data_IF_467649463469
#
_entry.id   IF_467649463469
#
_cell.length_a   1.000
_cell.length_b   1.000
_cell.length_c   1.000
_cell.angle_alpha   90.00
_cell.angle_beta   90.00
_cell.angle_gamma   90.00
#
_symmetry.space_group_name_H-M   'P 1'
#
loop_
_entity.id
_entity.type
_entity.pdbx_description
1 polymer ?
#
# COMPACT_ATOMS: atom_id res chain seq x y z
N UNK A 1 11.24 10.06 10.68
CA UNK A 1 10.05 8.96 10.53
C UNK A 1 9.97 8.34 8.87
N UNK A 2 10.76 8.90 8.00
CA UNK A 2 10.50 8.54 6.68
C UNK A 2 11.14 6.37 6.80
N UNK A 3 12.50 6.66 7.61
CA UNK A 3 12.99 5.42 7.96
C UNK A 3 12.45 4.34 8.66
N UNK A 4 11.51 4.77 9.69
CA UNK A 4 10.82 3.78 10.49
C UNK A 4 9.57 2.90 9.63
N UNK A 5 9.19 4.11 8.85
CA UNK A 5 8.12 3.63 8.20
C UNK A 5 8.19 2.88 7.13
N UNK A 6 9.47 2.70 6.81
CA UNK A 6 10.71 1.65 5.21
C UNK A 6 10.77 0.59 6.11
N UNK A 7 11.44 0.70 7.31
CA UNK A 7 11.91 -0.38 7.97
C UNK A 7 10.80 -1.47 8.30
N UNK A 8 9.41 -0.49 9.10
CA UNK A 8 8.17 -1.58 9.29
C UNK A 8 7.86 -1.79 8.40
N UNK A 9 7.83 -1.58 6.75
CA UNK A 9 7.24 -1.50 5.56
C UNK A 9 7.94 -3.31 5.41
N UNK A 10 9.13 -3.16 4.85
CA UNK A 10 10.35 -3.93 4.51
C UNK A 10 9.90 -5.21 5.39
N UNK A 11 10.03 -4.74 7.00
CA UNK A 11 10.04 -5.89 8.17
C UNK A 11 8.89 -7.01 7.47
N UNK A 12 7.55 -5.98 7.58
CA UNK A 12 6.13 -6.76 7.44
C UNK A 12 5.81 -7.54 5.71
N UNK A 13 6.99 -7.14 5.12
CA UNK A 13 6.76 -8.06 3.71
C UNK A 13 7.55 -9.31 4.27
N UNK A 14 9.04 -9.04 4.80
CA UNK A 14 9.40 -10.40 5.15
C UNK A 14 9.04 -11.80 6.32
N UNK A 15 8.46 -10.68 7.66
CA UNK A 15 7.46 -11.73 8.10
C UNK A 15 6.79 -11.98 7.45
N UNK A 16 5.75 -12.26 6.40
CA UNK A 16 4.77 -12.65 5.73
C UNK A 16 5.34 -13.48 4.52
N UNK A 17 6.35 -13.55 3.77
CA UNK A 17 6.71 -13.58 2.60
C UNK A 17 5.73 -14.88 1.61
N UNK A 18 5.27 -15.50 2.35
CA UNK A 18 4.17 -16.68 2.24
C UNK A 18 2.86 -15.79 1.68
N UNK A 19 2.29 -14.86 1.75
CA UNK A 19 1.19 -14.33 1.89
C UNK A 19 1.30 -13.29 0.71
N UNK A 20 2.82 -12.29 0.45
CA UNK A 20 2.91 -11.16 0.20
C UNK A 20 3.45 -11.49 -1.14
N UNK A 21 3.84 -12.86 -1.78
CA UNK A 21 4.50 -12.77 -3.04
C UNK A 21 3.60 -14.05 -3.52
N UNK A 22 2.56 -14.67 -3.34
CA UNK A 22 1.59 -15.44 -4.22
C UNK A 22 0.21 -15.13 -5.00
N UNK A 23 -0.19 -15.84 -5.53
CA UNK A 23 -1.29 -15.71 -6.68
C UNK A 23 -2.58 -14.99 -5.77
N UNK A 24 -2.74 -15.18 -4.61
CA UNK A 24 -3.45 -14.02 -3.75
C UNK A 24 -2.49 -13.30 -2.94
N UNK A 25 -2.01 -12.61 -3.21
CA UNK A 25 -1.29 -11.07 -1.98
C UNK A 25 -2.13 -10.71 -1.53
N UNK A 26 -1.97 -10.96 -0.37
CA UNK A 26 -2.53 -9.81 0.91
C UNK A 26 -0.78 -9.38 1.91
N UNK A 27 -0.73 -8.05 1.27
CA UNK A 27 0.66 -7.53 1.66
C UNK A 27 0.21 -6.86 2.88
N UNK A 28 0.27 -7.57 4.11
CA UNK A 28 -0.05 -6.72 5.24
C UNK A 28 0.18 -5.35 5.59
N UNK A 29 1.88 -5.53 5.31
CA UNK A 29 2.66 -3.78 4.78
C UNK A 29 1.80 -3.00 4.36
N UNK A 30 0.81 -2.94 3.33
CA UNK A 30 0.18 -2.07 2.38
C UNK A 30 -0.71 -1.56 3.76
N UNK A 31 -1.16 -2.39 4.61
CA UNK A 31 -1.97 -1.28 6.00
C UNK A 31 -1.24 -0.12 6.08
N UNK A 32 0.06 0.09 5.94
CA UNK A 32 0.57 0.83 6.36
C UNK A 32 0.30 2.75 5.39
N UNK A 33 -0.30 2.55 4.30
CA UNK A 33 -0.64 3.21 3.22
C UNK A 33 -0.86 4.53 3.60
N UNK A 34 -2.26 3.92 4.44
CA UNK A 34 -3.45 5.33 5.31
C UNK A 34 -3.01 5.93 5.96
N UNK A 35 -1.76 5.88 6.67
CA UNK A 35 -1.08 6.16 7.81
C UNK A 35 -0.95 7.56 7.07
N UNK A 36 -0.15 7.49 5.53
CA UNK A 36 -0.34 9.16 5.10
C UNK A 36 -1.39 10.24 5.67
N UNK A 37 -2.70 9.27 5.63
CA UNK A 37 -3.60 10.54 5.85
C UNK A 37 -3.29 11.52 7.35
N UNK A 38 -2.60 10.89 8.33
CA UNK A 38 -2.25 10.89 9.55
C UNK A 38 -1.10 11.68 9.40
N UNK A 39 0.60 11.52 8.95
CA UNK A 39 1.98 11.57 9.68
C UNK A 39 2.10 12.11 8.03
N UNK A 40 1.62 12.30 6.89
CA UNK A 40 1.61 12.84 5.47
C UNK A 40 2.95 12.53 4.94
N UNK A 41 3.83 12.97 4.19
CA UNK A 41 4.44 12.45 3.52
C UNK A 41 5.99 12.05 3.86
N UNK A 42 6.33 11.87 4.99
CA UNK A 42 7.08 10.73 6.09
C UNK A 42 6.37 9.36 5.19
N UNK A 43 5.45 9.23 5.55
CA UNK A 43 4.64 8.16 5.12
C UNK A 43 4.84 7.33 3.76
N UNK A 44 4.88 8.31 2.64
CA UNK A 44 4.74 8.08 1.81
C UNK A 44 6.26 7.54 1.27
N UNK A 45 6.93 8.53 1.08
CA UNK A 45 8.49 8.13 0.63
C UNK A 45 8.85 6.75 1.64
N UNK A 46 8.17 7.18 3.04
CA UNK A 46 8.87 5.28 3.49
C UNK A 46 8.23 3.72 3.34
N UNK A 47 7.12 4.13 2.60
CA UNK A 47 5.92 2.67 2.39
C UNK A 47 6.89 2.48 0.53
N UNK A 48 6.89 4.33 0.23
CA UNK A 48 7.83 3.83 -1.13
C UNK A 48 9.05 3.01 -0.94
N UNK A 49 10.31 3.61 0.09
CA UNK A 49 11.40 3.01 0.08
C UNK A 49 11.54 1.37 0.64
N UNK A 50 10.60 1.44 1.96
CA UNK A 50 10.21 0.29 2.32
C UNK A 50 10.02 -0.84 0.87
N UNK A 51 8.98 -0.40 -0.20
CA UNK A 51 8.51 -1.61 -1.24
C UNK A 51 9.52 -1.31 -1.97
N UNK A 52 10.47 -0.59 -2.35
CA UNK A 52 11.52 -0.94 -2.74
C UNK A 52 12.75 -2.05 -2.48
N UNK A 53 12.65 -1.40 -1.18
CA UNK A 53 13.76 -2.97 -0.36
C UNK A 53 13.19 -3.94 -0.33
N UNK A 54 11.84 -4.34 0.39
CA UNK A 54 11.35 -5.53 0.06
C UNK A 54 11.12 -6.39 -1.04
N UNK A 55 10.89 -5.42 -3.02
CA UNK A 55 10.67 -6.11 -3.79
C UNK A 55 11.92 -6.52 -4.24
N UNK A 56 13.32 -6.34 -3.88
CA UNK A 56 14.47 -6.28 -4.29
C UNK A 56 15.20 -8.30 -4.26
N UNK A 57 14.10 -8.49 -3.09
CA UNK A 57 14.15 -10.30 -3.06
C UNK A 57 12.85 -10.85 -3.67
N UNK A 58 12.04 -10.17 -4.39
CA UNK A 58 10.95 -10.67 -5.27
C UNK A 58 11.15 -12.08 -5.78
N UNK A 59 10.19 -13.40 -5.77
CA UNK A 59 10.50 -14.28 -6.64
C UNK A 59 9.81 -13.91 -7.69
N UNK A 60 9.61 -12.98 -8.14
CA UNK A 60 8.68 -12.66 -9.79
C UNK A 60 10.10 -12.34 -10.29
N UNK A 61 9.68 -12.85 -12.13
CA UNK A 61 10.54 -13.04 -12.93
C UNK A 61 11.44 -12.03 -13.47
N UNK A 62 11.04 -10.78 -12.89
CA UNK A 62 11.64 -9.41 -13.70
C UNK A 62 11.76 -8.62 -12.08
N UNK A 63 12.57 -9.17 -11.64
CA UNK A 63 12.86 -8.42 -10.04
C UNK A 63 13.08 -6.52 -10.30
N UNK A 64 13.83 -5.85 -11.70
CA UNK A 64 13.88 -4.74 -11.39
C UNK A 64 12.16 -4.23 -12.02
N UNK A 65 11.28 -4.61 -12.96
CA UNK A 65 9.61 -4.13 -12.93
C UNK A 65 9.15 -3.87 -11.80
N UNK A 66 9.42 -5.58 -11.07
CA UNK A 66 8.61 -5.52 -9.30
C UNK A 66 9.08 -4.05 -8.55
N UNK A 67 10.56 -3.72 -8.41
CA UNK A 67 10.91 -3.07 -7.85
C UNK A 67 10.46 -1.76 -8.24
N UNK A 68 10.47 -1.09 -9.59
CA UNK A 68 10.00 -0.24 -10.43
C UNK A 68 8.02 0.01 -10.48
N UNK A 69 7.85 -1.01 -10.76
CA UNK A 69 6.15 -0.61 -10.69
C UNK A 69 5.92 -1.08 -9.38
N UNK A 70 6.26 -1.59 -7.81
CA UNK A 70 5.57 -1.59 -6.63
C UNK A 70 5.99 -0.28 -5.72
N UNK A 71 7.08 -0.29 -6.37
CA UNK A 71 7.17 1.53 -5.66
C UNK A 71 6.87 2.54 -6.46
N UNK A 72 6.54 2.76 -7.55
CA UNK A 72 5.40 3.74 -8.15
C UNK A 72 4.12 3.65 -7.50
N UNK A 73 3.58 2.61 -7.81
CA UNK A 73 2.34 2.14 -7.19
C UNK A 73 1.98 2.58 -5.70
N UNK A 74 2.99 2.36 -4.58
CA UNK A 74 3.18 2.31 -3.80
C UNK A 74 2.98 4.58 -3.72
N UNK A 75 3.74 5.33 -3.92
CA UNK A 75 4.22 6.47 -4.28
C UNK A 75 2.73 6.99 -4.72
N UNK A 76 1.99 6.64 -5.53
CA UNK A 76 0.60 7.05 -6.20
C UNK A 76 -0.25 6.29 -4.98
N UNK A 77 -0.11 5.20 -4.55
CA UNK A 77 -1.41 4.95 -3.36
C UNK A 77 -1.48 5.54 -2.24
N UNK A 78 -0.07 5.87 -1.58
CA UNK A 78 0.02 6.85 -0.56
C UNK A 78 -0.74 8.23 -0.61
N UNK A 79 0.35 8.96 -1.73
CA UNK A 79 -0.15 10.24 -2.62
C UNK A 79 -1.67 10.78 -2.37
N UNK A 80 -2.41 9.43 -2.80
CA UNK A 80 -4.32 10.00 -3.30
C UNK A 80 -5.22 9.28 -2.34
N UNK A 81 -4.27 8.59 -1.09
CA UNK A 81 -5.04 8.60 0.04
C UNK A 81 -4.49 9.76 0.71
N UNK A 82 -3.37 10.41 0.90
CA UNK A 82 -3.66 11.57 1.78
C UNK A 82 -4.11 12.60 1.00
N UNK A 83 -4.20 12.68 -0.44
CA UNK A 83 -5.28 13.80 -1.21
C UNK A 83 -6.27 13.81 -0.66
N UNK A 84 -7.08 12.35 -1.00
CA UNK A 84 -8.53 12.32 -0.43
C UNK A 84 -9.21 12.38 0.76
N UNK A 85 -8.44 11.39 1.57
CA UNK A 85 -8.46 11.46 2.95
C UNK A 85 -8.36 12.24 3.86
N UNK A 86 -7.71 13.54 3.81
CA UNK A 86 -7.87 14.91 4.09
C UNK A 86 -8.25 15.84 3.73
N UNK A 87 -9.73 15.46 2.99
CA UNK A 87 -11.00 16.50 1.97
C UNK A 87 -11.94 16.55 3.35
N UNK A 88 -11.69 17.52 4.04
CA UNK A 88 -12.51 18.10 4.52
C UNK A 88 -14.14 18.14 3.99
N UNK A 89 -14.46 18.34 2.66
CA UNK A 89 -15.74 18.28 1.59
C UNK A 89 -16.04 17.20 1.27
N UNK A 90 -15.52 16.03 1.79
CA UNK A 90 -16.62 14.89 1.73
C UNK A 90 -16.42 13.71 2.81
N UNK A 91 -17.96 13.71 2.70
CA UNK A 91 -17.93 12.90 4.69
C UNK A 91 -17.45 11.35 3.82
N UNK A 92 -16.91 10.62 4.37
CA UNK A 92 -15.92 9.43 4.80
C UNK A 92 -15.14 9.30 3.41
N UNK A 93 -14.27 10.47 3.51
CA UNK A 93 -13.10 10.93 2.98
C UNK A 93 -11.83 9.87 2.94
N UNK A 94 -11.43 9.32 4.10
CA UNK A 94 -10.98 8.32 4.80
C UNK A 94 -10.95 6.97 4.04
N UNK A 95 -12.43 6.14 3.73
CA UNK A 95 -12.34 5.30 3.86
C UNK A 95 -12.45 5.70 1.70
N UNK A 96 -12.71 6.74 1.44
CA UNK A 96 -12.85 6.74 0.27
C UNK A 96 -10.95 6.80 -0.41
N UNK A 97 -10.28 7.44 0.34
CA UNK A 97 -8.69 7.81 0.15
C UNK A 97 -8.08 6.31 0.35
N UNK A 98 -8.94 5.19 1.54
CA UNK A 98 -8.39 3.90 1.41
C UNK A 98 -8.58 3.20 0.09
N UNK A 99 -9.83 3.37 -0.48
CA UNK A 99 -10.42 2.78 -1.68
C UNK A 99 -9.85 2.96 -2.85
N UNK A 100 -9.17 4.12 -3.53
CA UNK A 100 -8.37 5.06 -4.15
C UNK A 100 -7.28 4.27 -3.90
N UNK A 101 -6.52 4.16 -2.91
CA UNK A 101 -5.19 3.60 -3.05
C UNK A 101 -5.89 2.14 -3.37
N UNK A 102 -6.43 1.03 -2.95
CA UNK A 102 -6.32 -0.07 -3.59
C UNK A 102 -7.00 0.00 -4.70
N UNK A 103 -7.19 0.93 -5.55
CA UNK A 103 -7.42 0.94 -6.89
C UNK A 103 -6.33 0.62 -7.65
N UNK A 104 -5.57 1.84 -7.07
CA UNK A 104 -3.46 1.97 -8.27
C UNK A 104 -3.18 0.96 -7.83
N UNK A 105 -3.33 0.45 -6.84
CA UNK A 105 -2.62 -1.07 -6.69
C UNK A 105 -2.98 -1.99 -7.61
N UNK A 106 -4.32 -2.27 -7.69
CA UNK A 106 -5.18 -3.14 -8.45
C UNK A 106 -4.85 -3.17 -10.12
N UNK A 107 -4.53 -1.53 -10.45
CA UNK A 107 -4.30 -1.86 -11.77
C UNK A 107 -3.03 -1.58 -11.57
N UNK A 108 -2.23 -0.77 -11.23
CA UNK A 108 -0.91 -0.76 -11.75
C UNK A 108 -0.10 -2.06 -11.52
N UNK A 109 0.26 -2.66 -9.95
CA UNK A 109 0.30 -4.39 -9.67
C UNK A 109 -0.01 -5.13 -10.55
N UNK A 110 -1.15 -5.01 -10.92
CA UNK A 110 -1.92 -6.25 -11.32
C UNK A 110 -1.91 -6.34 -12.94
N UNK A 111 -1.36 -5.08 -13.78
CA UNK A 111 -0.97 -5.04 -14.96
C UNK A 111 0.21 -5.79 -14.89
N UNK A 112 1.12 -5.30 -14.45
CA UNK A 112 2.38 -5.53 -14.78
C UNK A 112 2.69 -7.09 -14.44
N UNK A 113 2.54 -7.48 -13.27
CA UNK A 113 2.08 -8.93 -12.81
C UNK A 113 1.57 -9.83 -14.29
N UNK A 114 0.31 -9.52 -14.20
CA UNK A 114 0.24 -10.07 -15.54
C UNK A 114 0.85 -9.76 -16.89
N UNK A 115 1.93 -8.96 -17.17
CA UNK A 115 2.44 -8.72 -18.08
C UNK A 115 3.66 -9.77 -17.69
N UNK A 116 4.12 -9.78 -16.60
CA UNK A 116 5.41 -11.01 -16.40
C UNK A 116 5.27 -12.10 -16.35
N UNK A 117 4.11 -12.49 -16.03
CA UNK A 117 4.09 -14.34 -15.45
C UNK A 117 2.92 -14.53 -16.43
N UNK A 118 2.21 -14.03 -17.69
CA UNK A 118 1.81 -14.61 -18.17
C UNK A 118 0.15 -15.39 -18.02
N UNK A 119 -0.07 -14.84 -16.98
CA UNK A 119 -1.43 -14.79 -16.59
C UNK A 119 -2.59 -13.99 -16.42
N UNK A 120 -3.46 -14.16 -16.80
CA UNK A 120 -4.80 -13.40 -17.38
C UNK A 120 -5.29 -12.21 -16.59
N UNK A 121 -4.87 -11.01 -16.99
CA UNK A 121 -5.39 -9.74 -16.51
C UNK A 121 -5.79 -9.53 -15.22
N UNK A 122 -7.40 -10.24 -15.73
CA UNK A 122 -8.43 -10.12 -14.60
C UNK A 122 -8.26 -10.85 -13.21
N UNK A 123 -7.46 -12.00 -13.23
CA UNK A 123 -7.44 -12.74 -12.31
C UNK A 123 -6.27 -12.39 -11.13
N UNK A 124 -5.47 -11.02 -12.06
CA UNK A 124 -4.08 -10.36 -11.29
C UNK A 124 -5.25 -9.25 -10.70
N UNK A 125 -5.94 -8.49 -11.40
CA UNK A 125 -6.90 -7.59 -10.46
C UNK A 125 -7.04 -7.68 -9.84
N UNK A 126 -8.63 -9.17 -9.50
CA UNK A 126 -9.26 -9.85 -8.84
C UNK A 126 -8.15 -10.13 -7.33
N UNK A 127 -7.19 -10.91 -7.77
CA UNK A 127 -6.29 -11.19 -6.76
C UNK A 127 -5.82 -9.75 -5.63
N UNK A 128 -5.47 -8.68 -6.62
CA UNK A 128 -4.68 -7.74 -6.07
C UNK A 128 -5.90 -7.40 -5.07
N UNK A 129 -6.96 -6.65 -5.81
CA UNK A 129 -8.11 -6.19 -5.34
C UNK A 129 -8.43 -6.48 -3.71
N UNK A 130 -8.66 -7.96 -3.56
CA UNK A 130 -9.01 -8.63 -2.18
C UNK A 130 -7.85 -8.54 -1.17
N UNK A 131 -7.05 -8.80 -1.75
CA UNK A 131 -5.55 -8.44 -0.89
C UNK A 131 -5.49 -6.77 -0.23
N UNK A 132 -5.63 -6.44 -1.35
CA UNK A 132 -5.07 -4.78 -0.95
C UNK A 132 -6.28 -4.43 -0.32
N UNK A 133 -7.67 -4.74 -0.69
CA UNK A 133 -8.90 -4.37 -0.31
C UNK A 133 -8.76 -4.82 1.52
N UNK A 134 -8.51 -6.18 2.17
CA UNK A 134 -8.37 -6.04 3.37
C UNK A 134 -7.33 -5.49 4.12
N UNK A 135 -5.61 -5.53 3.08
CA UNK A 135 -4.85 -4.36 4.01
C UNK A 135 -5.28 -2.77 4.12
N UNK A 136 -5.73 -2.29 3.55
CA UNK A 136 -5.76 -1.04 3.20
C UNK A 136 -6.81 -0.66 3.56
N UNK A 137 -7.84 -1.07 3.25
CA UNK A 137 -9.42 -0.79 3.72
C UNK A 137 -10.16 -1.53 4.48
N UNK A 138 -9.53 -3.12 4.90
CA UNK A 138 -9.99 -3.41 6.86
C UNK A 138 -8.63 -2.63 7.96
N UNK A 139 -7.55 -3.03 7.39
CA UNK A 139 -6.34 -3.55 8.58
C UNK A 139 -6.00 -1.83 8.44
N UNK A 140 -5.90 -0.93 7.73
CA UNK A 140 -5.50 0.11 7.42
C UNK A 140 -6.43 1.04 7.99
N UNK A 141 -7.35 0.98 7.50
CA UNK A 141 -8.79 2.13 7.97
C UNK A 141 -8.71 2.06 9.59
N UNK A 142 -8.63 0.53 9.72
CA UNK A 142 -9.15 0.11 11.15
C UNK A 142 -7.24 1.12 12.33
N UNK A 143 -6.69 0.91 11.90
CA UNK A 143 -5.24 1.61 12.53
C UNK A 143 -5.62 2.99 12.53
N UNK A 144 -6.00 3.49 11.55
CA UNK A 144 -6.27 5.27 11.51
C UNK A 144 -7.37 5.27 12.37
N UNK A 145 -8.40 4.92 12.36
CA UNK A 145 -9.46 4.76 13.71
C UNK A 145 -8.64 4.99 15.33
N UNK A 146 -8.21 3.65 15.10
CA UNK A 146 -7.34 3.44 16.57
C UNK A 146 -6.42 4.69 16.96
N UNK A 147 -5.73 5.01 16.01
CA UNK A 147 -4.88 6.37 15.97
C UNK A 147 -5.35 7.44 16.87
N UNK A 148 -6.80 7.75 15.62
CA UNK A 148 -7.14 8.73 16.14
C UNK A 148 -7.96 8.97 17.52
N UNK A 149 -8.06 7.39 18.10
CA UNK A 149 -8.97 7.84 19.04
C UNK A 149 -7.67 8.20 20.43
N UNK A 150 -6.58 7.62 20.10
CA UNK A 150 -5.53 7.52 21.34
C UNK A 150 -5.03 9.27 21.07
N UNK A 151 -5.30 10.19 20.53
CA UNK A 151 -4.56 11.67 19.83
C UNK A 151 -3.18 11.36 19.65
N UNK A 152 -2.70 10.37 18.94
CA UNK A 152 -1.29 10.14 18.49
C UNK A 152 -0.79 10.64 16.98
N UNK A 153 -2.19 11.44 16.56
CA UNK A 153 -2.04 11.91 15.41
C UNK A 153 -1.81 13.43 15.66
N UNK A 154 -0.32 13.37 14.89
CA UNK A 154 0.33 14.81 15.11
C UNK A 154 -0.81 15.85 13.86
N UNK A 155 -1.10 16.73 14.14
CA UNK A 155 -1.36 17.67 13.92
C UNK A 155 -0.21 18.51 13.14
N UNK A 156 -0.02 18.02 11.97
CA UNK A 156 0.94 19.17 10.77
C UNK A 156 0.29 20.29 10.63
N UNK A 157 0.31 21.43 10.92
CA UNK A 157 -0.50 22.35 10.01
C UNK A 157 0.70 22.77 8.77
#
# INVERSE_FOLDING_TARGET
MVGVFAALYAALVYAFPGISFQLVQIRVADALIPLSMLFGWPVIAGVTIGCTVANMTSPMPSVVVDVMGGSIANFVAGFLALKIGRSDKIRGSEFLGCLAATLVLTFIVGTYLSILTAIPLWLWWLSIFIGSFVSINLLGYMLIQVLKKTKMAVEWD
#
